data_IF_575105526942
#
_entry.id   IF_575105526942
#
_cell.length_a   1.000
_cell.length_b   1.000
_cell.length_c   1.000
_cell.angle_alpha   90.00
_cell.angle_beta   90.00
_cell.angle_gamma   90.00
#
_symmetry.space_group_name_H-M   'P 1'
#
loop_
_entity.id
_entity.type
_entity.pdbx_description
1 polymer ?
#
# COMPACT_ATOMS: atom_id res chain seq x y z
N UNK A 1 -3.76 26.21 -10.69
CA UNK A 1 -3.39 25.48 -10.10
C UNK A 1 -4.69 24.46 -10.01
N UNK A 2 -4.24 23.09 -9.50
CA UNK A 2 -5.22 22.12 -9.61
C UNK A 2 -6.31 21.95 -8.49
N UNK A 3 -7.03 21.55 -8.74
CA UNK A 3 -8.24 21.14 -7.94
C UNK A 3 -7.75 19.99 -6.61
N UNK A 4 -6.86 19.74 -6.59
CA UNK A 4 -6.10 18.86 -5.45
C UNK A 4 -5.28 19.99 -4.97
N UNK A 5 -4.75 20.14 -4.90
CA UNK A 5 -4.43 21.65 -4.26
C UNK A 5 -5.06 22.17 -3.48
N UNK A 6 -5.87 22.93 -4.05
CA UNK A 6 -7.00 23.50 -3.59
C UNK A 6 -8.22 22.78 -2.22
N UNK A 7 -8.22 21.46 -2.56
CA UNK A 7 -8.42 20.82 -1.65
C UNK A 7 -8.30 20.61 -0.21
N UNK A 8 -6.71 20.05 -1.10
CA UNK A 8 -5.87 19.78 0.07
C UNK A 8 -5.66 21.27 1.41
N UNK A 9 -5.62 22.11 0.65
CA UNK A 9 -5.07 23.40 1.39
C UNK A 9 -6.35 23.59 2.31
N UNK A 10 -7.43 23.53 1.44
CA UNK A 10 -8.73 24.16 2.54
C UNK A 10 -9.01 23.22 3.66
N UNK A 11 -8.76 21.59 3.30
CA UNK A 11 -8.73 20.29 4.57
C UNK A 11 -7.90 20.90 5.69
N UNK A 12 -6.42 21.33 5.09
CA UNK A 12 -5.43 21.98 6.60
C UNK A 12 -6.16 23.20 7.20
N UNK A 13 -6.98 24.57 6.14
CA UNK A 13 -7.37 25.63 6.82
C UNK A 13 -8.25 25.23 7.73
N UNK A 14 -9.05 24.20 6.94
CA UNK A 14 -10.69 23.53 8.69
C UNK A 14 -10.04 23.22 9.54
N UNK A 15 -8.62 22.24 9.27
CA UNK A 15 -8.07 21.20 10.53
C UNK A 15 -7.71 22.37 11.03
N UNK A 16 -7.21 23.56 11.17
CA UNK A 16 -6.44 24.73 11.84
C UNK A 16 -7.55 25.00 12.55
N UNK A 17 -8.77 25.41 12.13
CA UNK A 17 -9.65 26.08 12.95
C UNK A 17 -10.13 25.30 13.68
N UNK A 18 -10.33 24.24 13.49
CA UNK A 18 -10.67 22.94 14.17
C UNK A 18 -10.07 23.44 15.57
N UNK A 19 -8.57 23.08 15.78
CA UNK A 19 -7.54 23.17 16.37
C UNK A 19 -7.91 24.42 17.55
N UNK A 20 -8.57 25.76 17.06
CA UNK A 20 -8.66 26.66 17.70
C UNK A 20 -10.17 26.74 18.51
N UNK A 21 -10.68 25.26 18.22
CA UNK A 21 -12.11 25.31 18.86
C UNK A 21 -13.52 25.46 18.05
N UNK A 22 -13.44 25.18 16.68
CA UNK A 22 -14.36 25.08 16.07
C UNK A 22 -14.53 23.35 15.93
N UNK A 23 -15.38 22.51 16.61
CA UNK A 23 -15.30 21.27 16.27
C UNK A 23 -16.28 20.74 15.07
N UNK A 24 -17.29 21.92 13.86
CA UNK A 24 -17.90 21.80 13.15
C UNK A 24 -17.28 21.87 11.91
N UNK A 25 -16.06 22.18 11.71
CA UNK A 25 -15.49 22.39 11.01
C UNK A 25 -14.92 20.53 9.95
N UNK A 26 -14.48 20.25 11.72
CA UNK A 26 -13.74 18.73 11.32
C UNK A 26 -14.50 17.66 11.32
N UNK A 27 -15.65 17.58 11.71
CA UNK A 27 -17.11 16.80 11.39
C UNK A 27 -17.33 17.35 10.08
N UNK A 28 -17.26 17.84 9.17
CA UNK A 28 -17.23 18.42 7.70
C UNK A 28 -16.69 18.17 6.90
N UNK A 29 -15.52 18.18 7.12
CA UNK A 29 -14.55 18.29 6.50
C UNK A 29 -13.10 17.54 6.61
N UNK A 30 -12.96 17.06 7.78
CA UNK A 30 -11.50 15.87 7.68
C UNK A 30 -12.44 14.42 8.00
N UNK A 31 -14.00 14.21 8.89
CA UNK A 31 -14.01 13.09 8.72
C UNK A 31 -14.87 12.71 7.27
N UNK A 32 -13.86 12.67 6.50
CA UNK A 32 -14.57 11.88 5.20
C UNK A 32 -14.68 10.19 5.30
N UNK A 33 -15.83 9.86 5.38
CA UNK A 33 -16.17 8.37 5.11
C UNK A 33 -15.61 8.04 4.00
N UNK A 34 -14.55 7.56 4.07
CA UNK A 34 -13.73 7.04 2.98
C UNK A 34 -13.92 5.34 3.72
N UNK A 35 -14.35 3.91 2.07
CA UNK A 35 -14.48 3.32 2.09
C UNK A 35 -13.29 2.32 1.82
N UNK A 36 -12.09 2.08 2.41
CA UNK A 36 -11.06 1.48 1.97
C UNK A 36 -11.49 -0.63 2.46
N UNK A 37 -11.03 -0.52 0.74
CA UNK A 37 -10.92 -2.00 0.80
C UNK A 37 -9.82 -3.14 1.33
N UNK A 38 -10.31 -4.07 1.57
CA UNK A 38 -9.41 -5.34 2.73
C UNK A 38 -8.25 -5.17 1.72
N UNK A 39 -7.96 -5.78 2.58
CA UNK A 39 -6.58 -6.75 1.82
C UNK A 39 -6.76 -7.90 1.95
N UNK A 40 -6.80 -8.28 0.58
CA UNK A 40 -6.19 -10.11 0.57
C UNK A 40 -5.72 -10.66 0.95
N UNK A 41 -5.96 -12.01 1.40
CA UNK A 41 -5.16 -13.01 1.79
C UNK A 41 -4.63 -13.45 0.49
N UNK A 42 -3.05 -14.00 0.51
CA UNK A 42 -2.64 -14.91 -0.68
C UNK A 42 -1.70 -16.19 -0.19
N UNK A 43 -2.40 -17.22 -1.38
CA UNK A 43 -1.95 -18.48 -0.92
C UNK A 43 -0.11 -18.29 -1.50
N UNK A 44 0.52 -19.28 -0.76
CA UNK A 44 2.05 -19.81 -1.59
C UNK A 44 2.08 -19.80 -2.85
N UNK A 45 1.25 -19.89 -3.53
CA UNK A 45 1.07 -20.26 -4.87
C UNK A 45 0.75 -19.15 -5.87
N UNK A 46 0.11 -18.50 -5.28
CA UNK A 46 -0.53 -16.93 -5.55
C UNK A 46 0.86 -15.95 -5.58
N UNK A 47 1.69 -16.27 -3.91
CA UNK A 47 2.42 -15.27 -3.84
C UNK A 47 3.62 -15.32 -5.08
N UNK A 48 4.06 -16.68 -5.46
CA UNK A 48 5.11 -17.04 -6.02
C UNK A 48 4.17 -16.56 -7.55
N UNK A 49 3.46 -16.76 -8.23
CA UNK A 49 2.42 -16.66 -9.37
C UNK A 49 2.82 -14.49 -9.49
N UNK A 50 2.79 -13.88 -8.78
CA UNK A 50 2.87 -12.72 -8.38
C UNK A 50 4.68 -12.18 -8.67
N UNK A 51 5.02 -13.14 -8.17
CA UNK A 51 7.24 -12.89 -8.19
C UNK A 51 7.36 -13.30 -9.37
N UNK A 52 7.09 -14.18 -10.29
CA UNK A 52 7.32 -15.08 -11.81
C UNK A 52 6.81 -14.04 -12.41
N UNK A 53 5.65 -13.31 -12.53
CA UNK A 53 5.03 -12.17 -13.50
C UNK A 53 5.99 -11.63 -13.16
N UNK A 54 6.17 -10.81 -12.14
CA UNK A 54 7.21 -9.60 -12.34
C UNK A 54 8.81 -10.21 -12.43
N UNK A 55 9.33 -11.33 -13.11
CA UNK A 55 10.27 -11.86 -13.66
C UNK A 55 11.07 -11.26 -12.78
N UNK A 56 11.00 -11.50 -11.09
CA UNK A 56 12.09 -11.42 -10.21
C UNK A 56 12.71 -12.91 -9.33
N UNK A 57 13.49 -12.63 -8.97
CA UNK A 57 14.23 -13.91 -7.60
C UNK A 57 13.16 -13.80 -6.88
N UNK A 58 13.49 -14.34 -5.58
CA UNK A 58 12.77 -14.46 -4.33
C UNK A 58 13.60 -13.29 -3.23
N UNK A 59 15.05 -13.24 -3.73
CA UNK A 59 16.23 -11.94 -3.39
C UNK A 59 15.35 -10.73 -3.66
N UNK A 60 15.31 -10.53 -5.32
CA UNK A 60 14.96 -9.02 -5.62
C UNK A 60 13.55 -8.62 -4.73
N UNK A 61 12.54 -10.00 -5.09
CA UNK A 61 11.31 -9.98 -4.50
C UNK A 61 11.11 -9.32 -3.16
N UNK A 62 11.81 -9.89 -2.21
CA UNK A 62 11.85 -9.67 -0.49
C UNK A 62 11.95 -8.16 -0.53
N UNK A 63 13.53 -7.71 -1.62
CA UNK A 63 13.78 -6.34 -1.16
C UNK A 63 13.22 -5.50 -2.00
N UNK A 64 12.08 -5.61 -3.31
CA UNK A 64 11.61 -4.54 -3.22
C UNK A 64 10.04 -4.54 -2.38
N UNK A 65 9.63 -5.74 -1.87
CA UNK A 65 8.57 -5.45 -0.51
C UNK A 65 9.06 -4.66 0.55
N UNK A 66 10.40 -4.68 1.10
CA UNK A 66 11.36 -4.83 2.27
C UNK A 66 11.30 -5.55 3.39
N UNK A 67 11.09 -6.93 3.10
CA UNK A 67 11.45 -7.95 3.84
C UNK A 67 12.56 -8.60 3.20
N UNK A 68 12.89 -9.47 4.02
CA UNK A 68 14.30 -11.01 3.86
C UNK A 68 13.71 -11.28 2.86
N UNK A 69 14.53 -12.07 2.41
CA UNK A 69 14.35 -13.32 1.24
C UNK A 69 13.59 -14.66 1.95
N UNK A 70 14.34 -14.75 3.45
CA UNK A 70 13.96 -15.76 4.53
C UNK A 70 12.53 -15.55 4.44
N UNK A 71 12.16 -14.83 4.62
CA UNK A 71 10.34 -14.30 4.67
C UNK A 71 9.55 -15.04 3.70
N UNK A 72 10.17 -14.50 2.37
CA UNK A 72 9.04 -14.84 1.37
C UNK A 72 9.47 -16.43 0.87
N UNK A 73 10.66 -16.67 0.88
CA UNK A 73 10.85 -18.19 1.25
C UNK A 73 9.97 -19.29 2.16
N UNK A 74 9.46 -18.50 3.22
CA UNK A 74 8.72 -19.05 4.37
C UNK A 74 6.67 -19.21 3.69
N UNK A 75 6.88 -17.78 3.06
CA UNK A 75 5.50 -17.61 2.39
C UNK A 75 5.42 -18.26 1.23
N UNK A 76 6.09 -18.43 0.48
CA UNK A 76 5.82 -19.63 -0.31
C UNK A 76 6.20 -21.08 -0.85
N UNK A 77 6.70 -21.36 0.69
CA UNK A 77 6.75 -22.46 1.74
C UNK A 77 5.80 -22.92 2.44
N UNK A 78 4.55 -22.18 2.64
CA UNK A 78 3.29 -22.28 3.31
C UNK A 78 3.92 -22.26 4.85
N UNK A 79 5.16 -21.77 4.96
CA UNK A 79 5.11 -21.65 6.66
C UNK A 79 4.83 -20.56 7.33
N UNK A 80 4.53 -19.87 6.82
CA UNK A 80 4.34 -18.34 7.40
C UNK A 80 3.24 -17.52 6.41
N UNK A 81 2.54 -16.25 6.82
CA UNK A 81 1.81 -15.35 6.43
C UNK A 81 2.05 -13.83 5.91
N UNK A 82 2.43 -13.69 4.90
CA UNK A 82 2.52 -12.28 5.19
C UNK A 82 1.92 -11.39 5.79
N UNK A 83 2.38 -10.37 6.44
CA UNK A 83 1.38 -9.44 7.24
C UNK A 83 0.24 -8.39 6.04
N UNK A 84 0.03 -7.44 6.91
CA UNK A 84 -1.04 -6.81 6.20
C UNK A 84 -0.60 -5.95 5.23
N UNK A 85 1.20 -5.04 5.88
CA UNK A 85 1.07 -4.43 4.89
C UNK A 85 1.87 -4.61 3.30
N UNK A 86 2.24 -5.90 4.04
CA UNK A 86 2.94 -7.07 2.92
C UNK A 86 1.67 -7.49 2.08
N UNK A 87 1.10 -7.79 2.57
CA UNK A 87 -0.17 -8.06 1.57
C UNK A 87 -0.98 -6.93 0.41
N UNK A 88 -1.11 -5.65 1.48
CA UNK A 88 -1.14 -4.55 0.45
C UNK A 88 -0.12 -4.48 -0.86
N UNK A 89 0.95 -4.49 -0.37
CA UNK A 89 2.07 -4.59 -1.35
C UNK A 89 1.90 -5.70 -2.39
N UNK A 90 2.07 -7.09 -1.95
CA UNK A 90 1.16 -8.03 -2.76
C UNK A 90 0.17 -7.10 -3.80
N UNK A 91 -0.90 -7.06 -3.75
CA UNK A 91 -2.00 -6.98 -3.72
C UNK A 91 -1.70 -5.62 -5.01
N UNK A 92 -1.07 -4.87 -4.97
CA UNK A 92 -0.33 -3.99 -6.16
C UNK A 92 0.39 -4.25 -7.14
N UNK A 93 1.42 -5.16 -6.50
CA UNK A 93 2.16 -6.02 -7.36
C UNK A 93 1.47 -6.84 -8.24
N UNK A 94 0.59 -7.09 -7.57
CA UNK A 94 -0.94 -8.50 -8.94
C UNK A 94 -1.25 -7.53 -9.66
N UNK A 95 -1.82 -6.55 -9.54
CA UNK A 95 -2.10 -5.64 -10.27
C UNK A 95 -1.17 -5.09 -11.39
N UNK A 96 0.26 -4.64 -10.85
CA UNK A 96 0.36 -4.22 -12.65
C UNK A 96 2.30 -4.98 -11.85
N UNK A 97 2.38 -6.20 -13.32
CA UNK A 97 3.73 -6.38 -12.86
C UNK A 97 5.06 -5.79 -12.89
N UNK A 98 5.09 -4.50 -13.21
CA UNK A 98 6.03 -3.39 -13.19
C UNK A 98 5.48 -2.52 -12.22
N UNK A 99 4.77 -2.70 -11.23
CA UNK A 99 4.73 -1.67 -10.08
C UNK A 99 6.24 -1.58 -9.83
N UNK A 100 7.55 -2.06 -9.01
CA UNK A 100 8.62 -1.72 -8.76
C UNK A 100 9.17 -0.49 -9.71
N UNK A 101 9.32 -0.83 -10.60
CA UNK A 101 9.71 0.09 -11.63
C UNK A 101 9.07 1.48 -12.07
N UNK A 102 7.44 1.31 -11.68
CA UNK A 102 6.68 2.38 -11.83
C UNK A 102 6.74 3.50 -10.59
N UNK A 103 6.96 2.61 -9.56
CA UNK A 103 7.21 3.56 -8.30
C UNK A 103 8.62 3.70 -7.40
N UNK A 104 9.45 3.73 -8.70
CA UNK A 104 11.14 4.47 -8.12
C UNK A 104 11.59 3.15 -6.92
N UNK A 105 11.22 2.06 -7.04
CA UNK A 105 11.96 0.67 -6.29
C UNK A 105 12.78 0.33 -7.19
N UNK A 106 12.54 -0.14 -8.11
CA UNK A 106 13.61 -0.89 -8.96
C UNK A 106 13.68 -0.05 -10.46
N UNK A 107 15.36 -0.14 -10.55
CA UNK A 107 15.42 0.79 -11.51
C UNK A 107 15.54 0.17 -13.21
#
# INVERSE_FOLDING_TARGET
MNKLYEDIKKGLEEAIAYEQGDPDVVSKTVVRKMKVNPVPDFSPNEIREIRLKSAMTQSVFAACIGVTKKAVESWEGGRSHPDGAARRTLSLMSRNPHFAEANGILE
#
